data_IF_389447065480
#
_entry.id   IF_389447065480
#
_cell.length_a   1.000
_cell.length_b   1.000
_cell.length_c   1.000
_cell.angle_alpha   90.00
_cell.angle_beta   90.00
_cell.angle_gamma   90.00
#
_symmetry.space_group_name_H-M   'P 1'
#
loop_
_entity.id
_entity.type
_entity.pdbx_description
1 polymer ?
#
# COMPACT_ATOMS: atom_id res chain seq x y z
N UNK A 1 -24.42 28.15 -30.53
CA UNK A 1 -23.19 27.38 -30.92
C UNK A 1 -23.64 26.84 -32.10
N UNK A 2 -23.10 27.24 -33.52
CA UNK A 2 -22.87 26.02 -34.56
C UNK A 2 -22.45 24.87 -34.03
N UNK A 3 -23.13 23.63 -34.65
CA UNK A 3 -22.86 22.62 -34.38
C UNK A 3 -21.15 22.14 -34.74
N UNK A 4 -20.70 22.80 -35.66
CA UNK A 4 -19.44 22.64 -36.21
C UNK A 4 -18.36 22.87 -35.35
N UNK A 5 -18.25 24.43 -34.87
CA UNK A 5 -17.28 25.11 -33.94
C UNK A 5 -17.14 24.20 -33.07
N UNK A 6 -18.09 23.60 -31.95
CA UNK A 6 -18.05 22.59 -31.10
C UNK A 6 -16.95 21.17 -31.40
N UNK A 7 -17.86 20.63 -32.71
CA UNK A 7 -17.19 19.75 -33.19
C UNK A 7 -15.46 19.54 -33.20
N UNK A 8 -15.23 20.09 -34.13
CA UNK A 8 -14.09 21.12 -34.15
C UNK A 8 -12.85 21.14 -32.83
N UNK A 9 -13.88 22.04 -32.00
CA UNK A 9 -12.93 21.98 -31.10
C UNK A 9 -12.72 20.07 -29.89
N UNK A 10 -13.77 19.54 -29.81
CA UNK A 10 -14.15 18.26 -29.62
C UNK A 10 -13.12 17.29 -30.30
N UNK A 11 -12.68 17.08 -31.06
CA UNK A 11 -11.99 17.07 -32.69
C UNK A 11 -10.48 17.19 -31.82
N UNK A 12 -9.89 18.26 -31.86
CA UNK A 12 -8.87 18.81 -31.79
C UNK A 12 -8.60 18.30 -29.66
N UNK A 13 -8.61 18.44 -28.86
CA UNK A 13 -8.66 18.09 -27.67
C UNK A 13 -8.65 16.94 -27.51
N UNK A 14 -9.41 16.05 -28.29
CA UNK A 14 -8.80 14.54 -28.80
C UNK A 14 -7.60 13.98 -29.42
N UNK A 15 -7.36 14.61 -30.26
CA UNK A 15 -6.05 14.79 -30.82
C UNK A 15 -5.01 14.70 -30.33
N UNK A 16 -5.05 16.02 -29.56
CA UNK A 16 -4.27 15.80 -27.99
C UNK A 16 -3.93 15.29 -27.06
N UNK A 17 -5.08 14.52 -27.07
CA UNK A 17 -5.31 13.75 -25.85
C UNK A 17 -4.70 12.09 -26.70
N UNK A 18 -4.75 11.59 -27.71
CA UNK A 18 -4.72 10.68 -28.52
C UNK A 18 -2.96 10.51 -28.60
N UNK A 19 -3.00 11.70 -29.14
CA UNK A 19 -1.37 12.41 -29.31
C UNK A 19 -0.01 11.56 -28.22
N UNK A 20 -0.77 12.13 -26.67
CA UNK A 20 -0.06 11.95 -25.44
C UNK A 20 -0.01 11.13 -24.93
N UNK A 21 -1.40 10.19 -24.98
CA UNK A 21 -1.60 8.81 -25.27
C UNK A 21 -0.13 7.97 -25.27
N UNK A 22 -0.46 8.60 -26.60
CA UNK A 22 0.84 7.82 -27.23
C UNK A 22 1.70 8.03 -27.07
N UNK A 23 2.32 9.02 -26.69
CA UNK A 23 3.91 10.00 -26.73
C UNK A 23 4.30 9.72 -25.26
N UNK A 24 3.84 9.90 -24.09
CA UNK A 24 4.25 9.98 -22.89
C UNK A 24 4.49 8.67 -22.58
N UNK A 25 4.13 7.48 -22.60
CA UNK A 25 4.27 6.18 -22.32
C UNK A 25 5.79 5.80 -23.24
N UNK A 26 5.54 6.15 -24.27
CA UNK A 26 6.87 5.60 -24.95
C UNK A 26 7.94 6.20 -24.97
N UNK A 27 7.80 7.79 -24.49
CA UNK A 27 8.70 8.84 -24.04
C UNK A 27 9.74 7.80 -22.57
N UNK A 28 8.65 7.47 -21.91
CA UNK A 28 9.05 6.95 -20.44
C UNK A 28 9.64 5.78 -20.51
N UNK A 29 8.92 4.96 -21.50
CA UNK A 29 9.83 3.76 -21.92
C UNK A 29 11.45 4.00 -22.37
N UNK A 30 11.17 4.54 -23.58
CA UNK A 30 12.47 5.39 -23.43
C UNK A 30 13.99 5.64 -22.86
N UNK A 31 13.35 6.51 -21.99
CA UNK A 31 14.12 7.11 -20.67
C UNK A 31 14.11 5.93 -19.73
N UNK A 32 12.93 5.23 -19.53
CA UNK A 32 13.61 3.89 -18.27
C UNK A 32 14.81 2.78 -19.17
N UNK A 33 14.95 2.72 -20.35
CA UNK A 33 15.57 1.76 -21.08
C UNK A 33 17.04 2.54 -20.88
N UNK A 34 16.85 3.49 -21.45
CA UNK A 34 18.23 4.86 -21.49
C UNK A 34 18.67 5.09 -20.40
N UNK A 35 18.37 4.89 -19.38
CA UNK A 35 18.61 4.89 -17.97
C UNK A 35 19.41 3.96 -17.35
N UNK A 36 18.76 2.46 -17.97
CA UNK A 36 19.22 1.21 -17.47
C UNK A 36 20.29 0.67 -18.40
N UNK A 37 20.95 1.43 -19.47
CA UNK A 37 21.56 0.55 -20.49
C UNK A 37 22.68 2.07 -20.04
N UNK A 38 22.95 2.82 -19.75
CA UNK A 38 23.83 4.25 -20.16
C UNK A 38 24.11 4.86 -18.61
N UNK A 39 23.21 5.23 -18.06
CA UNK A 39 23.18 5.79 -16.55
C UNK A 39 22.94 7.62 -17.03
N UNK A 40 23.08 8.34 -16.32
CA UNK A 40 22.79 9.70 -16.72
C UNK A 40 23.33 10.23 -18.03
N UNK A 41 24.01 10.10 -18.82
CA UNK A 41 24.42 10.58 -19.76
C UNK A 41 23.76 10.06 -20.93
N UNK A 42 23.30 8.59 -21.34
CA UNK A 42 22.37 8.32 -22.52
C UNK A 42 20.77 9.04 -22.00
N UNK A 43 20.60 9.42 -21.17
CA UNK A 43 19.01 10.55 -20.86
C UNK A 43 18.81 11.88 -21.44
N UNK A 44 20.49 12.67 -21.24
CA UNK A 44 20.83 14.06 -22.18
C UNK A 44 19.88 13.62 -23.62
N UNK A 45 20.46 13.26 -24.61
CA UNK A 45 20.38 12.91 -26.22
C UNK A 45 18.53 12.06 -26.11
N UNK A 46 18.03 11.42 -24.94
CA UNK A 46 16.64 11.10 -25.47
C UNK A 46 15.60 11.78 -24.99
N UNK A 47 16.01 13.01 -24.29
CA UNK A 47 15.57 14.22 -24.21
C UNK A 47 15.30 15.38 -24.95
N UNK A 48 16.47 15.54 -25.39
CA UNK A 48 16.68 16.63 -26.55
C UNK A 48 15.99 15.70 -27.86
N UNK A 49 15.88 14.56 -28.19
CA UNK A 49 15.31 14.46 -29.68
C UNK A 49 13.67 14.27 -29.11
N UNK A 50 13.38 13.46 -27.87
CA UNK A 50 12.54 13.09 -27.57
C UNK A 50 11.09 14.12 -27.12
N UNK A 51 11.66 15.48 -26.86
CA UNK A 51 10.87 16.72 -26.53
C UNK A 51 10.65 17.62 -27.73
N UNK A 52 11.54 17.71 -28.38
CA UNK A 52 11.68 18.69 -29.72
C UNK A 52 10.91 17.81 -30.95
N UNK A 53 10.47 16.42 -30.79
CA UNK A 53 9.26 16.11 -31.78
C UNK A 53 8.15 15.53 -31.30
N UNK A 54 7.35 15.64 -29.74
CA UNK A 54 6.48 15.77 -29.04
C UNK A 54 6.05 17.24 -29.24
N UNK A 55 6.53 18.10 -29.25
CA UNK A 55 6.30 19.14 -29.28
C UNK A 55 6.09 19.72 -30.41
N UNK A 56 6.92 19.49 -31.67
CA UNK A 56 6.38 19.01 -32.96
C UNK A 56 5.14 18.60 -33.51
N UNK A 57 4.76 17.11 -32.69
CA UNK A 57 3.93 16.62 -33.33
C UNK A 57 2.54 17.50 -32.48
N UNK A 58 2.54 18.08 -31.27
CA UNK A 58 1.87 18.67 -30.48
C UNK A 58 1.18 20.31 -32.17
N UNK A 59 2.32 20.86 -32.37
CA UNK A 59 2.12 22.03 -33.24
C UNK A 59 1.49 21.48 -34.57
N UNK A 60 1.69 20.22 -35.18
CA UNK A 60 1.20 19.96 -35.96
C UNK A 60 -0.18 19.54 -35.83
N UNK A 61 -1.04 19.13 -34.33
CA UNK A 61 -2.60 18.78 -34.08
C UNK A 61 -2.60 19.89 -33.97
N UNK A 62 -2.47 21.29 -34.16
CA UNK A 62 -3.05 22.59 -34.06
C UNK A 62 -3.30 23.38 -35.31
N UNK A 63 -2.99 22.84 -36.35
CA UNK A 63 -3.00 22.58 -37.62
C UNK A 63 -4.92 22.77 -38.22
N UNK A 64 -5.61 21.94 -37.74
CA UNK A 64 -6.66 21.65 -38.49
C UNK A 64 -7.50 22.42 -37.94
N UNK A 65 -7.25 23.81 -36.78
CA UNK A 65 -7.69 24.57 -35.35
C UNK A 65 -7.40 25.19 -35.21
N UNK A 66 -6.53 26.30 -36.41
CA UNK A 66 -6.24 27.42 -36.45
C UNK A 66 -7.36 28.62 -36.60
N UNK A 67 -8.20 28.20 -37.48
CA UNK A 67 -9.46 29.09 -37.29
C UNK A 67 -10.57 29.27 -36.02
N UNK A 68 -10.13 28.49 -34.61
CA UNK A 68 -11.09 28.07 -33.63
C UNK A 68 -9.91 28.66 -32.38
N UNK A 69 -8.09 28.81 -32.18
CA UNK A 69 -7.64 28.56 -31.43
C UNK A 69 -6.59 29.89 -32.48
N UNK A 70 -7.43 31.07 -31.37
CA UNK A 70 -6.31 32.70 -31.89
C UNK A 70 -4.67 32.79 -31.50
N UNK A 71 -4.50 31.84 -30.43
CA UNK A 71 -2.86 31.27 -30.86
C UNK A 71 -2.80 30.07 -31.51
N UNK A 72 -3.37 29.79 -32.83
CA UNK A 72 -2.66 29.09 -33.66
C UNK A 72 -2.93 29.09 -35.19
N UNK A 73 -2.95 31.18 -35.54
CA UNK A 73 -3.07 31.80 -36.73
C UNK A 73 -1.48 31.92 -37.12
N UNK A 74 -0.51 31.36 -36.61
CA UNK A 74 0.42 32.18 -37.01
C UNK A 74 1.64 30.85 -36.68
N UNK A 75 2.40 30.59 -37.23
CA UNK A 75 3.99 29.73 -37.20
C UNK A 75 4.44 29.94 -35.46
N UNK A 76 4.97 31.01 -35.14
CA UNK A 76 5.40 31.18 -33.67
C UNK A 76 4.65 30.82 -32.58
N UNK A 77 3.21 31.42 -33.10
CA UNK A 77 2.48 31.42 -31.58
C UNK A 77 2.41 29.89 -31.68
N UNK A 78 1.93 29.38 -32.39
CA UNK A 78 1.46 27.67 -32.55
C UNK A 78 2.76 27.34 -31.63
N UNK A 79 3.48 27.23 -32.05
CA UNK A 79 4.56 26.73 -30.99
C UNK A 79 4.53 27.00 -29.90
N UNK A 80 4.38 28.47 -29.19
CA UNK A 80 4.26 28.88 -27.99
C UNK A 80 2.61 28.26 -27.43
N UNK A 81 2.02 28.22 -27.98
CA UNK A 81 0.81 27.33 -27.71
C UNK A 81 1.17 25.53 -27.05
N UNK A 82 2.05 24.89 -27.92
CA UNK A 82 2.27 23.64 -28.15
C UNK A 82 3.28 23.40 -26.95
N UNK A 83 4.12 24.49 -26.90
CA UNK A 83 5.43 24.84 -25.40
C UNK A 83 4.41 24.70 -24.46
N UNK A 84 3.38 25.32 -24.13
CA UNK A 84 2.51 25.78 -22.81
C UNK A 84 1.86 24.85 -22.42
N UNK A 85 1.28 23.95 -23.53
CA UNK A 85 0.11 22.54 -23.32
C UNK A 85 1.34 21.72 -23.00
N UNK A 86 2.48 21.46 -23.64
CA UNK A 86 3.34 20.36 -23.17
C UNK A 86 3.85 20.52 -21.89
N UNK A 87 4.23 21.92 -21.29
CA UNK A 87 4.78 22.31 -19.94
C UNK A 87 3.53 21.81 -18.85
N UNK A 88 2.34 22.07 -19.26
CA UNK A 88 1.32 22.32 -18.28
C UNK A 88 0.65 20.66 -18.38
N UNK A 89 0.78 20.18 -19.16
CA UNK A 89 0.22 18.68 -19.46
C UNK A 89 1.56 18.13 -18.87
N UNK A 90 2.74 18.04 -18.61
CA UNK A 90 3.85 17.43 -18.00
C UNK A 90 4.19 17.75 -16.58
N UNK A 91 3.64 18.80 -16.04
CA UNK A 91 3.51 19.02 -14.69
C UNK A 91 2.06 18.44 -13.77
N UNK A 92 1.14 18.00 -14.78
CA UNK A 92 -0.25 17.24 -14.56
C UNK A 92 0.71 15.77 -14.40
N UNK A 93 1.19 15.13 -15.43
CA UNK A 93 1.56 14.02 -15.45
C UNK A 93 2.47 13.59 -14.05
N UNK A 94 3.73 14.60 -13.94
CA UNK A 94 4.31 14.23 -12.53
C UNK A 94 3.66 14.36 -11.04
N UNK A 95 2.33 15.30 -11.26
CA UNK A 95 1.72 15.27 -10.05
C UNK A 95 0.80 14.27 -10.01
N UNK A 96 0.42 13.48 -10.79
CA UNK A 96 -0.54 12.41 -11.16
C UNK A 96 0.52 11.55 -10.67
N UNK A 97 1.44 11.14 -11.07
CA UNK A 97 2.91 9.94 -10.68
C UNK A 97 2.80 10.39 -8.99
N UNK A 98 2.98 11.58 -8.45
CA UNK A 98 3.36 11.65 -7.34
C UNK A 98 2.34 11.38 -6.18
N UNK A 99 1.19 11.77 -6.82
CA UNK A 99 -0.22 11.22 -6.65
C UNK A 99 -0.18 9.47 -6.19
N UNK A 100 0.43 8.66 -7.04
CA UNK A 100 0.24 7.53 -7.67
C UNK A 100 1.44 6.99 -6.96
N UNK A 101 2.06 7.41 -6.33
CA UNK A 101 3.24 7.07 -5.25
C UNK A 101 2.88 6.71 -3.92
N UNK A 102 1.49 7.78 -3.65
CA UNK A 102 0.44 7.18 -1.98
C UNK A 102 -0.52 6.61 -2.22
N UNK A 103 0.10 5.36 -2.92
CA UNK A 103 -0.97 4.45 -3.56
C UNK A 103 -2.54 4.33 -3.83
N UNK A 104 -2.74 5.00 -4.69
CA UNK A 104 -3.83 6.11 -5.10
C UNK A 104 -3.75 4.77 -6.27
N UNK A 105 -4.92 3.88 -6.47
CA UNK A 105 -5.30 3.43 -7.28
C UNK A 105 -6.53 3.51 -8.40
N UNK A 106 -5.67 3.86 -9.87
CA UNK A 106 -5.67 4.57 -10.91
C UNK A 106 -6.17 3.64 -11.87
N UNK A 107 -7.10 2.51 -11.87
CA UNK A 107 -7.56 1.25 -12.31
C UNK A 107 -6.27 0.48 -12.75
N UNK A 108 -6.46 0.15 -14.26
CA UNK A 108 -6.20 -1.03 -15.31
C UNK A 108 -4.65 -0.65 -15.80
N UNK A 109 -3.81 -0.99 -16.29
CA UNK A 109 -2.92 -0.43 -17.16
C UNK A 109 -3.33 0.42 -18.31
N UNK A 110 -4.74 0.19 -19.26
CA UNK A 110 -5.24 0.38 -20.25
C UNK A 110 -5.38 1.80 -19.79
N UNK A 111 -6.32 1.88 -18.35
CA UNK A 111 -6.79 3.39 -17.59
C UNK A 111 -5.84 4.30 -17.14
N UNK A 112 -4.79 3.68 -16.90
CA UNK A 112 -3.41 4.48 -16.46
C UNK A 112 -2.99 5.70 -17.82
N UNK A 113 -2.97 4.47 -18.84
CA UNK A 113 -2.01 4.79 -19.97
C UNK A 113 -2.69 5.96 -20.73
N UNK A 114 -4.15 6.02 -20.63
CA UNK A 114 -5.80 6.84 -21.01
C UNK A 114 -5.32 8.00 -20.18
N UNK A 115 -4.98 7.79 -18.85
CA UNK A 115 -5.22 8.98 -18.09
C UNK A 115 -3.99 9.96 -18.36
N UNK A 116 -3.08 9.51 -19.05
CA UNK A 116 -1.27 9.96 -19.16
C UNK A 116 -1.68 11.27 -20.30
N UNK A 117 -2.43 11.48 -20.93
CA UNK A 117 -3.20 12.26 -22.35
C UNK A 117 -3.97 13.29 -21.42
N UNK A 118 -4.39 12.95 -20.40
CA UNK A 118 -5.75 14.04 -19.85
C UNK A 118 -5.13 15.23 -19.45
N UNK A 119 -3.90 15.27 -18.83
CA UNK A 119 -3.75 16.55 -18.56
C UNK A 119 -3.16 17.98 -20.00
N UNK A 120 -2.72 17.28 -20.66
CA UNK A 120 -2.64 17.65 -21.90
C UNK A 120 -3.78 18.27 -22.32
N UNK A 121 -4.58 17.36 -22.57
CA UNK A 121 -6.06 17.49 -23.38
C UNK A 121 -6.59 18.75 -22.49
N UNK A 122 -6.67 19.19 -21.02
CA UNK A 122 -7.37 19.76 -19.85
C UNK A 122 -6.48 21.10 -20.19
N UNK A 123 -5.04 20.94 -20.65
CA UNK A 123 -3.99 22.23 -20.47
C UNK A 123 -4.81 23.07 -21.84
N UNK A 124 -5.00 21.93 -23.07
CA UNK A 124 -5.45 22.39 -24.12
C UNK A 124 -6.68 23.17 -24.34
N UNK A 125 -7.78 22.31 -23.34
CA UNK A 125 -8.56 23.02 -23.10
C UNK A 125 -9.01 24.79 -22.43
N UNK A 126 -7.90 24.74 -21.18
CA UNK A 126 -8.02 26.31 -21.25
C UNK A 126 -7.51 27.35 -22.05
N UNK A 127 -6.98 27.14 -23.18
CA UNK A 127 -6.50 28.05 -24.23
C UNK A 127 -7.53 28.05 -25.68
N UNK A 128 -8.37 27.43 -25.17
CA UNK A 128 -10.26 27.26 -26.06
C UNK A 128 -10.35 28.75 -25.52
N UNK A 129 -10.88 29.46 -26.73
CA UNK A 129 -11.77 30.63 -26.56
C UNK A 129 -13.18 30.55 -26.00
N UNK A 130 -14.15 29.78 -25.52
CA UNK A 130 -15.18 29.08 -25.12
C UNK A 130 -14.93 28.87 -23.80
N UNK A 131 -15.79 29.78 -23.10
CA UNK A 131 -15.89 29.89 -21.42
C UNK A 131 -16.46 28.32 -21.16
N UNK A 132 -17.32 27.41 -22.24
CA UNK A 132 -17.73 26.10 -21.28
C UNK A 132 -16.90 25.18 -21.31
N UNK A 133 -15.77 25.24 -22.09
CA UNK A 133 -15.30 24.62 -22.16
C UNK A 133 -13.84 24.43 -21.33
N UNK A 134 -13.35 26.01 -20.45
CA UNK A 134 -13.02 26.00 -19.96
C UNK A 134 -13.31 25.81 -18.72
N UNK A 135 -14.31 26.01 -18.03
CA UNK A 135 -15.39 25.33 -17.17
C UNK A 135 -15.38 24.03 -17.00
N UNK A 136 -15.14 23.47 -18.38
CA UNK A 136 -14.85 21.86 -18.08
C UNK A 136 -13.65 21.29 -17.76
N UNK A 137 -12.93 21.92 -18.18
CA UNK A 137 -11.63 22.09 -17.78
C UNK A 137 -11.14 22.17 -16.29
N UNK A 138 -11.73 23.71 -15.58
CA UNK A 138 -11.72 23.50 -14.58
C UNK A 138 -12.46 22.10 -13.55
N UNK A 139 -13.39 22.32 -13.66
CA UNK A 139 -14.15 21.09 -12.98
C UNK A 139 -13.22 19.68 -13.17
N UNK A 140 -13.02 19.49 -14.46
CA UNK A 140 -11.80 18.09 -14.52
C UNK A 140 -11.09 17.99 -13.62
N UNK A 141 -10.01 18.95 -13.49
CA UNK A 141 -8.71 19.48 -12.80
C UNK A 141 -9.92 19.20 -11.25
N UNK A 142 -10.73 20.57 -10.23
CA UNK A 142 -11.15 19.83 -9.46
C UNK A 142 -11.52 18.54 -8.70
N UNK A 143 -12.18 17.80 -9.67
CA UNK A 143 -12.31 16.25 -9.19
C UNK A 143 -11.48 15.44 -9.93
N UNK A 144 -10.03 15.32 -10.30
CA UNK A 144 -8.87 14.78 -10.03
C UNK A 144 -8.47 15.57 -9.11
N UNK A 145 -7.91 16.67 -8.10
CA UNK A 145 -7.22 16.95 -7.46
C UNK A 145 -7.93 16.69 -5.65
N UNK A 146 -9.86 16.62 -5.98
CA UNK A 146 -10.64 15.91 -5.19
C UNK A 146 -9.95 14.50 -4.92
N UNK A 147 -9.92 13.80 -5.94
CA UNK A 147 -9.87 12.67 -5.49
C UNK A 147 -8.21 12.33 -5.21
N UNK A 148 -7.28 12.70 -6.52
CA UNK A 148 -5.90 12.18 -5.91
C UNK A 148 -5.40 12.60 -4.46
N UNK A 149 -6.00 13.89 -3.80
CA UNK A 149 -5.77 14.13 -2.69
C UNK A 149 -6.40 14.22 -1.48
N UNK A 150 -7.74 13.48 -1.44
CA UNK A 150 -8.40 13.40 -0.25
C UNK A 150 -9.24 11.37 -0.39
N UNK A 151 -9.88 11.25 -2.01
CA UNK A 151 -10.60 10.18 -2.08
C UNK A 151 -9.71 8.97 -1.89
N UNK A 152 -8.78 8.93 -2.93
CA UNK A 152 -7.78 8.10 -3.20
C UNK A 152 -6.95 7.58 -2.02
N UNK A 153 -6.40 8.48 -1.28
CA UNK A 153 -5.71 8.17 -0.52
C UNK A 153 -6.24 7.73 1.01
N UNK A 154 -7.84 7.63 0.97
CA UNK A 154 -8.14 7.23 2.11
C UNK A 154 -8.70 5.68 1.37
N UNK A 155 -9.69 5.69 0.48
CA UNK A 155 -9.45 4.33 0.07
C UNK A 155 -8.42 3.34 -0.35
N UNK A 156 -7.17 4.05 -0.58
CA UNK A 156 -6.14 3.17 -0.60
C UNK A 156 -5.67 2.35 0.92
N UNK A 157 -5.27 3.17 1.89
CA UNK A 157 -5.47 2.96 3.14
C UNK A 157 -6.66 1.70 3.55
N UNK A 158 -7.73 2.06 3.31
CA UNK A 158 -8.79 0.75 3.58
C UNK A 158 -8.56 -0.17 2.83
N UNK A 159 -8.14 -0.16 1.51
CA UNK A 159 -7.95 -1.18 1.20
C UNK A 159 -6.73 -2.21 1.57
N UNK A 160 -5.87 -1.40 1.78
CA UNK A 160 -4.41 -1.70 2.59
C UNK A 160 -4.78 -2.74 3.85
N UNK A 161 -5.69 -1.76 4.55
CA UNK A 161 -6.16 -2.93 5.78
C UNK A 161 -7.20 -3.96 5.52
N UNK A 162 -7.69 -3.52 5.08
CA UNK A 162 -8.46 -5.13 4.66
C UNK A 162 -8.07 -6.10 3.82
N UNK A 163 -6.31 -6.21 2.78
CA UNK A 163 -5.56 -6.85 2.55
C UNK A 163 -4.50 -7.50 3.91
N UNK A 164 -4.41 -6.94 4.57
CA UNK A 164 -3.67 -6.80 5.65
C UNK A 164 -4.50 -7.86 6.75
N UNK A 165 -6.03 -7.34 6.99
CA UNK A 165 -6.82 -8.42 8.08
C UNK A 165 -6.99 -9.60 6.94
N UNK A 166 -7.33 -9.31 5.92
CA UNK A 166 -7.59 -11.11 5.07
C UNK A 166 -6.30 -11.76 5.05
N UNK A 167 -5.02 -11.00 5.08
CA UNK A 167 -3.96 -11.93 4.96
C UNK A 167 -3.57 -12.41 6.66
N UNK A 168 -3.73 -11.83 7.94
CA UNK A 168 -3.93 -12.42 9.11
C UNK A 168 -5.22 -13.64 9.17
N UNK A 169 -5.88 -13.57 8.76
CA UNK A 169 -7.03 -14.87 8.46
C UNK A 169 -6.92 -15.73 7.43
N UNK A 170 -5.58 -15.74 6.78
CA UNK A 170 -5.35 -17.19 6.20
C UNK A 170 -5.01 -18.21 6.99
N UNK A 171 -4.47 -18.16 8.15
CA UNK A 171 -4.44 -18.98 8.96
C UNK A 171 -5.67 -19.06 10.77
N UNK A 172 -6.42 -18.89 10.68
CA UNK A 172 -7.26 -19.01 11.71
C UNK A 172 -7.18 -19.76 12.90
N UNK A 173 -6.88 -20.72 12.03
CA UNK A 173 -6.43 -22.05 13.46
C UNK A 173 -5.79 -21.68 13.86
N UNK A 174 -4.45 -20.57 13.92
CA UNK A 174 -3.46 -19.98 14.71
C UNK A 174 -3.64 -18.45 15.33
N UNK A 175 -4.95 -18.19 15.12
CA UNK A 175 -5.29 -16.44 15.71
C UNK A 175 -6.06 -17.09 16.93
N UNK A 176 -5.33 -17.38 18.14
CA UNK A 176 -6.19 -17.28 19.44
C UNK A 176 -5.67 -16.19 20.46
N UNK A 177 -6.36 -15.90 21.04
CA UNK A 177 -5.86 -14.88 22.43
C UNK A 177 -6.15 -15.38 23.47
N UNK A 178 -5.55 -15.15 24.95
CA UNK A 178 -6.17 -15.26 26.24
C UNK A 178 -6.77 -14.14 26.50
N UNK A 179 -7.71 -14.26 27.48
CA UNK A 179 -7.94 -12.98 28.41
C UNK A 179 -6.99 -12.20 28.79
N UNK A 180 -7.20 -11.08 28.67
CA UNK A 180 -6.04 -9.81 28.70
C UNK A 180 -5.95 -10.06 30.96
N UNK A 181 -4.71 -10.20 31.25
CA UNK A 181 -4.41 -10.23 32.23
C UNK A 181 -4.85 -9.02 33.14
N UNK A 182 -5.55 -8.88 34.52
CA UNK A 182 -5.25 -7.53 35.30
C UNK A 182 -4.48 -6.72 35.50
N UNK A 183 -4.81 -5.50 34.93
CA UNK A 183 -3.44 -4.46 35.32
C UNK A 183 -2.35 -5.09 33.75
N UNK A 184 -2.66 -5.98 33.09
CA UNK A 184 -2.25 -5.93 31.95
C UNK A 184 -2.59 -5.30 30.20
N UNK A 185 -1.79 -4.43 29.21
CA UNK A 185 -2.02 -4.86 27.95
C UNK A 185 -1.71 -5.52 26.94
N UNK A 186 -1.96 -5.58 26.26
CA UNK A 186 -1.13 -6.20 24.67
C UNK A 186 -0.16 -4.99 24.55
N UNK A 187 0.80 -5.37 24.57
CA UNK A 187 2.02 -4.67 24.14
C UNK A 187 2.74 -4.80 22.54
N UNK A 188 2.71 -6.39 22.68
CA UNK A 188 2.81 -6.46 21.02
C UNK A 188 2.18 -7.80 20.65
N UNK A 189 2.09 -8.09 19.10
CA UNK A 189 1.33 -9.25 18.63
C UNK A 189 2.15 -9.19 17.61
N UNK A 190 2.56 -10.15 17.11
CA UNK A 190 3.66 -10.72 15.55
C UNK A 190 2.59 -11.54 15.40
N UNK A 191 2.17 -11.97 13.70
CA UNK A 191 1.94 -13.02 12.70
C UNK A 191 2.79 -13.68 11.82
N UNK A 192 3.08 -14.53 11.84
CA UNK A 192 4.30 -15.66 11.23
C UNK A 192 3.58 -16.86 10.55
N UNK A 193 4.18 -17.31 9.12
CA UNK A 193 3.68 -17.88 8.24
C UNK A 193 2.37 -19.28 9.24
N UNK A 194 3.70 -19.78 10.18
CA UNK A 194 3.18 -21.19 10.92
C UNK A 194 3.34 -20.44 12.88
N UNK A 195 2.66 -19.30 13.17
CA UNK A 195 3.18 -18.65 14.42
C UNK A 195 2.15 -17.36 14.58
N UNK A 196 0.88 -16.91 15.44
CA UNK A 196 1.06 -15.98 16.10
C UNK A 196 1.06 -16.17 17.42
N UNK A 197 1.59 -14.86 18.42
CA UNK A 197 2.24 -14.27 18.93
C UNK A 197 1.33 -12.92 19.75
N UNK A 198 1.83 -13.00 21.01
CA UNK A 198 0.63 -11.76 21.63
C UNK A 198 1.60 -11.93 23.07
N UNK A 199 2.17 -10.24 23.02
CA UNK A 199 2.73 -9.95 24.24
C UNK A 199 1.72 -8.93 25.37
N UNK A 200 1.47 -9.32 26.65
CA UNK A 200 1.10 -8.84 27.82
C UNK A 200 1.85 -7.82 28.58
N UNK A 201 1.95 -6.51 28.39
CA UNK A 201 2.73 -5.98 29.68
C UNK A 201 2.08 -5.38 30.68
N UNK A 202 2.57 -5.35 31.68
CA UNK A 202 1.80 -4.60 32.87
C UNK A 202 1.99 -2.89 32.55
N UNK A 203 1.24 -2.19 32.95
CA UNK A 203 1.34 -1.05 32.25
C UNK A 203 2.64 -0.15 33.23
N UNK A 204 3.24 -0.55 34.02
CA UNK A 204 4.28 -0.20 35.11
C UNK A 204 5.59 -0.83 34.26
N UNK A 205 5.35 -2.22 32.94
CA UNK A 205 6.38 -2.43 32.17
C UNK A 205 6.91 -3.60 33.38
N UNK A 206 6.21 -3.85 34.30
CA UNK A 206 7.33 -4.75 35.11
C UNK A 206 7.11 -6.21 35.38
N UNK A 207 5.91 -6.52 34.71
CA UNK A 207 5.16 -7.42 34.53
C UNK A 207 5.60 -8.02 32.78
N UNK A 208 5.58 -9.25 32.38
CA UNK A 208 5.23 -9.92 30.91
C UNK A 208 4.74 -11.17 31.32
N UNK A 209 3.55 -11.00 30.70
CA UNK A 209 2.98 -12.82 29.79
C UNK A 209 2.89 -12.75 27.71
N UNK A 210 3.38 -13.83 27.90
CA UNK A 210 3.50 -14.29 26.35
C UNK A 210 2.85 -15.20 25.84
N UNK A 211 2.09 -15.26 25.22
CA UNK A 211 1.09 -16.00 24.48
C UNK A 211 1.74 -16.31 23.26
N UNK A 212 2.12 -17.40 22.83
CA UNK A 212 2.60 -18.67 21.18
C UNK A 212 1.32 -19.38 21.02
N UNK A 213 0.80 -19.46 19.88
CA UNK A 213 0.25 -19.84 18.80
C UNK A 213 0.97 -20.50 17.74
N UNK A 214 1.48 -21.72 18.13
CA UNK A 214 2.13 -22.17 16.79
C UNK A 214 1.17 -23.76 15.87
N UNK A 215 1.20 -23.70 14.81
CA UNK A 215 0.59 -24.60 13.84
C UNK A 215 1.80 -25.56 13.98
N UNK A 216 0.95 -27.46 14.17
CA UNK A 216 1.35 -28.57 15.23
C UNK A 216 2.66 -28.93 14.21
N UNK A 217 3.84 -28.67 14.63
CA UNK A 217 5.29 -28.82 13.50
C UNK A 217 5.72 -30.55 13.72
N UNK A 218 5.52 -30.95 15.06
CA UNK A 218 6.13 -32.08 15.33
C UNK A 218 5.01 -32.88 16.22
N UNK A 219 5.74 -34.55 16.69
CA UNK A 219 5.27 -35.11 17.20
C UNK A 219 4.94 -34.65 18.83
N UNK A 220 3.87 -35.10 19.58
CA UNK A 220 3.46 -34.82 20.79
C UNK A 220 4.44 -33.94 21.71
N UNK A 221 4.56 -33.23 22.64
CA UNK A 221 5.60 -32.03 23.22
C UNK A 221 6.03 -33.38 24.16
N UNK A 222 7.76 -33.53 24.11
CA UNK A 222 8.40 -34.14 24.16
C UNK A 222 9.65 -33.43 25.01
N UNK A 223 9.80 -33.66 26.49
CA UNK A 223 11.10 -33.00 26.73
C UNK A 223 12.43 -33.14 26.56
N UNK A 224 13.12 -32.43 25.52
CA UNK A 224 14.32 -32.95 25.00
C UNK A 224 15.44 -33.42 25.81
N UNK A 225 15.80 -34.66 24.80
CA UNK A 225 16.89 -35.26 25.83
C UNK A 225 18.20 -35.24 24.93
N UNK A 226 19.22 -34.78 25.56
CA UNK A 226 19.12 -34.07 26.60
C UNK A 226 18.97 -33.35 27.01
N UNK A 227 18.51 -33.00 28.24
CA UNK A 227 17.91 -32.27 29.53
C UNK A 227 18.89 -30.96 28.99
N UNK A 228 18.23 -29.73 28.95
CA UNK A 228 19.55 -28.61 28.91
C UNK A 228 19.34 -28.14 30.29
N UNK A 229 20.98 -27.83 30.42
CA UNK A 229 21.15 -27.28 31.64
C UNK A 229 20.80 -26.07 31.81
N UNK A 230 20.04 -25.85 33.59
CA UNK A 230 19.62 -24.69 34.07
C UNK A 230 18.25 -25.23 33.53
N UNK A 231 17.48 -26.03 32.96
CA UNK A 231 16.02 -26.68 32.57
C UNK A 231 15.32 -27.62 33.09
N UNK A 232 14.39 -27.61 33.51
CA UNK A 232 13.37 -28.56 34.01
C UNK A 232 12.13 -28.66 33.36
N UNK A 233 11.72 -29.85 32.94
CA UNK A 233 10.78 -30.23 31.94
C UNK A 233 10.18 -31.06 32.14
N UNK A 234 8.88 -31.18 32.61
CA UNK A 234 7.68 -32.53 33.02
C UNK A 234 6.97 -32.15 32.15
N UNK A 235 5.95 -33.80 31.42
CA UNK A 235 5.07 -33.57 30.67
C UNK A 235 4.01 -34.48 32.34
N UNK A 236 2.81 -33.77 31.98
CA UNK A 236 1.51 -34.23 33.29
C UNK A 236 1.53 -35.37 32.53
N UNK A 237 0.31 -35.98 32.86
CA UNK A 237 -0.62 -37.23 32.77
C UNK A 237 -1.60 -36.64 31.15
N UNK A 238 -2.02 -35.33 31.30
CA UNK A 238 -2.98 -34.70 30.16
C UNK A 238 -2.52 -34.71 28.64
N UNK A 239 -0.88 -34.65 28.48
CA UNK A 239 0.15 -34.41 27.55
C UNK A 239 0.58 -32.89 27.85
N UNK A 240 0.23 -32.45 28.61
CA UNK A 240 0.47 -30.47 29.08
C UNK A 240 2.46 -30.58 29.23
N UNK A 241 2.98 -30.22 28.49
CA UNK A 241 3.92 -29.77 29.02
C UNK A 241 4.55 -28.57 29.75
N UNK A 242 5.30 -28.79 30.76
CA UNK A 242 5.79 -27.52 31.60
C UNK A 242 7.34 -27.30 31.27
N UNK A 243 7.81 -26.20 31.48
CA UNK A 243 9.34 -26.03 31.25
C UNK A 243 9.41 -24.69 32.49
N UNK A 244 10.20 -25.22 33.02
CA UNK A 244 11.42 -23.72 34.09
C UNK A 244 12.48 -23.65 34.00
N UNK A 245 12.97 -22.40 33.22
CA UNK A 245 14.22 -22.21 32.91
C UNK A 245 14.72 -20.86 34.47
N UNK A 246 15.84 -21.46 34.74
CA UNK A 246 16.53 -21.22 36.16
C UNK A 246 17.40 -19.78 36.00
N UNK A 247 17.37 -19.49 35.11
CA UNK A 247 17.31 -18.04 34.88
C UNK A 247 17.43 -16.87 36.28
N UNK A 248 18.38 -15.75 36.38
CA UNK A 248 17.82 -14.64 36.67
C UNK A 248 16.13 -13.90 36.43
N UNK A 249 15.53 -14.20 37.35
CA UNK A 249 14.41 -13.84 36.65
C UNK A 249 13.51 -15.08 36.20
N UNK A 250 13.17 -16.47 36.09
CA UNK A 250 12.93 -17.62 36.16
C UNK A 250 11.37 -17.26 35.72
N UNK A 251 11.18 -17.79 33.99
CA UNK A 251 10.15 -18.22 33.39
C UNK A 251 9.74 -18.96 33.56
N UNK A 252 8.36 -19.59 33.65
CA UNK A 252 7.81 -20.87 33.51
C UNK A 252 7.03 -20.41 32.23
N UNK A 253 7.50 -21.72 31.46
CA UNK A 253 5.86 -21.99 30.18
C UNK A 253 5.48 -22.97 30.56
N UNK A 254 4.33 -23.11 29.98
CA UNK A 254 3.49 -24.09 30.13
C UNK A 254 3.22 -24.33 28.18
N UNK A 255 2.97 -25.59 27.82
CA UNK A 255 2.40 -26.28 26.14
C UNK A 255 1.04 -26.72 26.40
N UNK A 256 0.78 -26.22 25.56
CA UNK A 256 -0.79 -27.29 25.55
C UNK A 256 -1.12 -27.74 24.12
N UNK A 257 -1.48 -28.74 24.08
CA UNK A 257 -2.33 -28.55 22.17
C UNK A 257 -3.39 -28.29 22.80
N UNK A 258 -4.14 -27.42 22.13
CA UNK A 258 -5.70 -27.04 21.55
C UNK A 258 -5.71 -27.22 20.65
N UNK A 259 -6.85 -28.18 19.87
CA UNK A 259 -7.17 -28.72 18.83
C UNK A 259 -6.52 -28.62 18.13
N UNK A 260 -5.92 -28.04 16.45
CA UNK A 260 -5.04 -28.26 15.25
C UNK A 260 -3.51 -27.06 15.38
N UNK A 261 -3.75 -26.97 17.14
CA UNK A 261 -2.56 -25.73 17.50
C UNK A 261 -1.79 -26.34 18.21
N UNK A 262 -1.06 -25.60 18.86
CA UNK A 262 -0.06 -25.90 19.71
C UNK A 262 0.20 -24.61 20.75
N UNK A 263 -0.31 -24.14 21.63
CA UNK A 263 -0.36 -23.26 22.55
C UNK A 263 0.62 -23.24 23.69
N UNK A 264 1.63 -22.09 23.80
CA UNK A 264 2.67 -21.72 24.90
C UNK A 264 1.74 -20.14 25.55
N UNK A 265 2.35 -20.72 26.95
CA UNK A 265 2.15 -19.14 27.38
C UNK A 265 3.31 -19.17 28.81
N UNK A 266 4.06 -17.62 28.36
CA UNK A 266 5.05 -17.95 29.53
C UNK A 266 4.89 -16.46 30.40
N UNK A 267 5.00 -16.77 31.67
CA UNK A 267 5.55 -15.57 32.34
C UNK A 267 6.41 -15.67 33.50
N UNK A 268 6.93 -13.91 33.83
CA UNK A 268 7.88 -14.13 34.79
C UNK A 268 6.92 -13.75 36.36
N UNK A 269 5.82 -13.83 36.50
CA UNK A 269 5.10 -13.50 37.39
C UNK A 269 3.83 -14.54 37.82
N UNK A 270 3.35 -15.47 36.88
CA UNK A 270 2.60 -16.03 37.20
C UNK A 270 3.36 -17.24 37.74
N UNK A 271 2.62 -17.96 38.78
CA UNK A 271 2.86 -19.66 38.69
C UNK A 271 2.45 -20.58 37.23
N UNK A 272 2.46 -21.83 37.57
CA UNK A 272 1.74 -22.84 36.80
C UNK A 272 0.47 -22.70 36.92
N UNK A 273 -0.44 -23.06 38.21
CA UNK A 273 -1.92 -22.80 38.35
C UNK A 273 -2.15 -21.21 37.87
N UNK A 274 -1.46 -19.69 37.95
CA UNK A 274 -2.03 -19.05 37.09
C UNK A 274 -1.82 -18.86 35.37
N UNK A 275 -1.22 -19.47 34.80
CA UNK A 275 -0.80 -19.64 33.66
C UNK A 275 -1.55 -20.75 33.00
N UNK A 276 -2.58 -22.10 33.78
CA UNK A 276 -3.42 -22.88 33.62
C UNK A 276 -4.43 -22.53 33.21
N UNK A 277 -4.89 -21.08 34.43
CA UNK A 277 -6.28 -20.47 33.90
C UNK A 277 -6.34 -19.28 32.64
N UNK A 278 -5.10 -18.52 32.59
CA UNK A 278 -4.87 -18.10 31.47
C UNK A 278 -5.06 -18.84 30.25
N UNK A 279 -4.80 -20.20 30.11
CA UNK A 279 -4.73 -20.84 28.84
C UNK A 279 -6.59 -21.26 28.80
N UNK A 280 -7.28 -21.78 30.02
CA UNK A 280 -8.49 -22.11 29.84
C UNK A 280 -9.38 -20.38 29.80
N UNK A 281 -8.76 -19.32 29.69
CA UNK A 281 -9.22 -18.15 28.90
C UNK A 281 -9.05 -17.88 26.99
N UNK A 282 -8.43 -19.29 26.67
CA UNK A 282 -8.08 -18.86 25.43
C UNK A 282 -9.06 -19.32 24.64
N UNK A 283 -9.47 -17.93 23.50
CA UNK A 283 -10.51 -18.11 22.73
C UNK A 283 -9.72 -17.62 20.86
N UNK A 284 -10.66 -17.79 19.82
CA UNK A 284 -10.32 -17.85 19.29
C UNK A 284 -10.42 -16.06 18.56
N UNK A 285 -9.68 -15.37 18.27
CA UNK A 285 -9.33 -13.61 18.24
C UNK A 285 -10.56 -13.11 17.06
N UNK A 286 -11.09 -12.95 17.57
CA UNK A 286 -12.73 -11.89 17.13
C UNK A 286 -12.16 -10.92 16.02
N UNK A 287 -12.94 -10.33 15.18
CA UNK A 287 -13.06 -9.38 14.26
C UNK A 287 -12.50 -8.22 14.41
N UNK A 288 -13.60 -7.80 15.76
CA UNK A 288 -13.18 -6.70 16.88
C UNK A 288 -11.80 -6.36 17.56
N UNK A 289 -11.59 -7.77 17.99
CA UNK A 289 -9.75 -7.74 18.63
C UNK A 289 -9.02 -7.74 17.41
N UNK A 290 -9.22 -8.19 16.69
CA UNK A 290 -8.44 -8.28 15.18
C UNK A 290 -8.41 -6.32 14.61
N UNK A 291 -9.38 -5.94 14.80
CA UNK A 291 -9.45 -4.62 14.53
C UNK A 291 -8.49 -3.35 15.43
N UNK A 292 -8.60 -3.98 16.70
CA UNK A 292 -7.92 -3.32 17.74
C UNK A 292 -6.90 -3.34 17.64
N UNK A 293 -6.25 -4.35 17.59
CA UNK A 293 -4.68 -4.53 17.66
C UNK A 293 -4.18 -4.07 16.48
N UNK A 294 -5.24 -4.43 15.48
CA UNK A 294 -4.56 -3.86 14.03
C UNK A 294 -4.67 -1.68 14.17
N UNK A 295 -5.37 -1.07 14.86
CA UNK A 295 -5.59 0.16 14.80
C UNK A 295 -4.37 1.16 15.84
N UNK A 296 -4.11 -0.05 17.49
CA UNK A 296 -3.37 -0.09 17.62
C UNK A 296 -1.69 0.20 17.45
N UNK A 297 -1.50 -0.18 16.31
CA UNK A 297 -0.61 -0.44 15.61
C UNK A 297 0.56 -1.86 16.53
N UNK A 298 -0.29 -2.54 17.27
CA UNK A 298 0.32 -3.55 17.92
C UNK A 298 1.08 -4.86 17.35
N UNK A 299 0.33 -4.85 15.63
CA UNK A 299 0.57 -6.20 15.49
C UNK A 299 2.04 -5.84 14.56
N UNK A 300 3.10 -6.46 14.64
CA UNK A 300 4.55 -6.41 14.19
C UNK A 300 4.31 -7.60 13.14
N UNK A 301 5.17 -6.77 11.93
CA UNK A 301 5.42 -8.22 10.95
C UNK A 301 6.94 -8.10 10.77
N UNK A 302 7.64 -9.98 10.99
CA UNK A 302 8.52 -10.23 10.73
C UNK A 302 8.56 -11.02 9.19
N UNK A 303 9.29 -10.43 8.03
CA UNK A 303 9.44 -10.66 7.05
C UNK A 303 10.57 -11.98 7.07
N UNK A 304 9.87 -13.33 6.62
CA UNK A 304 10.60 -14.28 7.25
C UNK A 304 11.99 -14.14 6.29
N UNK A 305 13.10 -14.57 7.38
CA UNK A 305 14.26 -14.55 6.67
C UNK A 305 14.90 -15.67 6.51
#
# INVERSE_FOLDING_TARGET
>A
MTSSQGARTALHLFLVWATMVAAVPTLGFWLLVTAWHGGAGAVVPALALGVPLTVGLLTTTGIPVRTVVPLCGSVPQRLGWAILVFVLGTLGVLAGLAAYSGDVALGSAGTRVALTGVPYAVAAAFFVPNRWVRLGAVAALAAAVAYGGFIGPTQSRQRQHAAEAARYRQHPELLYMIATPPGMRVARAEVAPASFYVEYHSVRQDAYVALAVRSPLTPKPQCPEPAEKEMTCTVDGHGEMRTLHHSPGGVITLTRRYRNAEVAVSSKMLDEPGLRHLLDTLHPLSDTELEELMREKVIDQRAAG
#
